data_IF_312856004759
#
_entry.id   IF_312856004759
#
_cell.length_a   1.000
_cell.length_b   1.000
_cell.length_c   1.000
_cell.angle_alpha   90.00
_cell.angle_beta   90.00
_cell.angle_gamma   90.00
#
_symmetry.space_group_name_H-M   'P 1'
#
loop_
_entity.id
_entity.type
_entity.pdbx_description
1 polymer ?
#
# COMPACT_ATOMS: atom_id res chain seq x y z
N UNK A 1 8.32 -5.48 10.46
CA UNK A 1 8.22 -5.71 9.31
C UNK A 1 6.40 -5.00 9.30
N UNK A 2 6.45 -4.14 8.06
CA UNK A 2 5.00 -3.36 8.35
C UNK A 2 4.39 -3.69 6.78
N UNK A 3 2.89 -3.23 7.35
CA UNK A 3 2.34 -4.07 6.09
C UNK A 3 1.44 -2.80 5.36
N UNK A 4 1.45 -2.88 4.37
CA UNK A 4 0.35 -1.85 3.52
C UNK A 4 -0.69 -2.46 2.89
N UNK A 5 -1.73 -1.94 3.37
CA UNK A 5 -2.82 -2.70 2.66
C UNK A 5 -3.86 -1.19 1.72
N UNK A 6 -4.68 -2.01 0.44
CA UNK A 6 -5.34 -1.18 -0.23
C UNK A 6 -6.75 -1.67 0.01
N UNK A 7 -7.48 -0.41 0.40
CA UNK A 7 -9.10 -0.79 0.04
C UNK A 7 -9.93 -0.05 -1.03
N UNK A 8 -10.91 -0.25 -1.09
CA UNK A 8 -12.10 -0.11 -2.45
C UNK A 8 -13.03 0.59 -1.78
N UNK A 9 -13.97 1.11 -2.12
CA UNK A 9 -15.27 1.50 -1.14
C UNK A 9 -16.36 0.40 -1.12
N UNK A 10 -16.51 -0.06 -0.08
CA UNK A 10 -17.09 -1.90 0.26
C UNK A 10 -16.52 -2.57 -0.26
N UNK A 11 -15.18 -2.62 -0.34
CA UNK A 11 -14.83 -3.86 -0.18
C UNK A 11 -13.82 -4.03 0.68
N UNK A 12 -13.18 -5.35 1.43
CA UNK A 12 -11.54 -5.93 2.69
C UNK A 12 -10.78 -5.01 1.93
N UNK A 13 -10.01 -4.76 2.78
CA UNK A 13 -8.58 -4.01 2.89
C UNK A 13 -7.36 -5.11 2.67
N UNK A 14 -6.84 -5.28 1.25
CA UNK A 14 -5.75 -6.25 0.88
C UNK A 14 -4.99 -6.31 1.38
N UNK A 15 -3.58 -6.87 1.32
CA UNK A 15 -2.02 -7.00 1.87
C UNK A 15 -1.73 -6.60 0.28
N UNK A 16 -1.21 -5.29 -0.14
CA UNK A 16 -0.46 -4.78 -1.30
C UNK A 16 0.89 -4.90 -1.35
N UNK A 17 1.54 -4.70 -0.22
CA UNK A 17 2.87 -4.77 -0.43
C UNK A 17 3.60 -4.71 0.97
N UNK A 18 4.98 -5.14 1.60
CA UNK A 18 5.50 -4.99 2.68
C UNK A 18 6.47 -4.06 2.53
N UNK A 19 7.10 -4.40 4.01
CA UNK A 19 8.26 -2.74 3.76
C UNK A 19 9.37 -3.11 5.50
N UNK A 20 10.31 -2.85 5.04
CA UNK A 20 11.56 -3.10 6.09
C UNK A 20 11.08 -2.44 7.71
N UNK A 21 10.77 -1.29 7.29
CA UNK A 21 10.70 0.48 7.99
C UNK A 21 9.19 1.01 7.58
N UNK A 22 8.85 1.50 8.60
CA UNK A 22 7.68 2.58 8.47
C UNK A 22 8.09 4.19 7.72
N UNK A 23 9.39 4.11 7.57
CA UNK A 23 9.64 5.29 6.95
C UNK A 23 9.08 5.14 5.27
N UNK A 24 10.29 4.00 5.12
CA UNK A 24 9.85 3.33 3.78
C UNK A 24 8.87 3.56 2.78
N UNK A 25 7.69 2.96 3.66
CA UNK A 25 6.46 2.67 3.66
C UNK A 25 5.98 3.79 3.19
N UNK A 26 5.74 4.86 3.82
CA UNK A 26 5.49 6.20 3.86
C UNK A 26 6.18 6.80 2.99
N UNK A 27 7.60 6.78 2.47
CA UNK A 27 8.31 7.43 1.07
C UNK A 27 7.42 6.64 -0.12
N UNK A 28 7.54 5.48 0.01
CA UNK A 28 6.08 4.69 -1.44
C UNK A 28 4.79 5.02 -1.46
N UNK A 29 4.46 5.51 -0.26
CA UNK A 29 2.70 5.88 -0.32
C UNK A 29 2.95 7.45 -0.91
N UNK A 30 3.44 7.86 -0.51
CA UNK A 30 4.02 9.67 -0.82
C UNK A 30 4.61 9.40 -2.21
N UNK A 31 5.45 8.98 -2.52
CA UNK A 31 5.51 8.95 -4.10
C UNK A 31 4.59 8.15 -4.70
N UNK A 32 3.66 7.21 -4.58
CA UNK A 32 2.65 6.25 -5.37
C UNK A 32 1.22 7.72 -5.53
N UNK A 33 1.14 8.48 -4.24
CA UNK A 33 -0.33 8.99 -4.44
C UNK A 33 0.34 10.40 -5.33
N UNK A 34 -0.57 10.16 -6.30
CA UNK A 34 -0.92 11.72 -7.19
C UNK A 34 -2.08 12.72 -6.66
N UNK A 35 -3.02 12.25 -6.28
CA UNK A 35 -3.52 12.90 -5.50
C UNK A 35 -4.08 12.52 -4.01
N UNK A 36 -4.05 13.42 -3.16
CA UNK A 36 -4.34 13.30 -2.27
C UNK A 36 -5.85 14.05 -1.79
N UNK A 37 -6.29 12.66 -0.78
CA UNK A 37 -8.09 13.44 -1.01
C UNK A 37 -8.43 13.49 0.55
N UNK A 38 -7.63 13.34 1.41
CA UNK A 38 -7.29 13.33 3.08
C UNK A 38 -7.63 11.58 3.35
N UNK A 39 -7.26 11.68 4.90
CA UNK A 39 -7.20 10.63 5.53
C UNK A 39 -7.00 9.04 5.23
N UNK A 40 -5.77 8.95 4.64
CA UNK A 40 -5.14 7.80 3.41
C UNK A 40 -5.98 7.82 1.88
N UNK A 41 -6.67 8.40 1.62
CA UNK A 41 -7.54 8.46 0.46
C UNK A 41 -6.73 9.02 -0.52
N UNK A 42 -6.55 8.38 -1.69
CA UNK A 42 -6.39 9.29 -3.09
C UNK A 42 -6.49 8.61 -4.59
N UNK A 43 -6.13 9.01 -5.28
CA UNK A 43 -5.46 8.61 -6.47
C UNK A 43 -4.18 8.42 -6.50
N UNK A 44 -3.56 6.99 -7.12
CA UNK A 44 -2.25 6.62 -6.92
C UNK A 44 -1.89 6.70 -8.51
N UNK A 45 -0.59 6.10 -8.81
CA UNK A 45 0.31 5.88 -9.75
C UNK A 45 -0.38 4.71 -10.44
N UNK A 46 -0.20 4.88 -11.71
CA UNK A 46 -0.49 3.66 -12.27
C UNK A 46 1.06 2.75 -12.55
N UNK A 47 1.08 1.24 -11.99
CA UNK A 47 1.84 0.65 -12.17
C UNK A 47 2.11 0.90 -10.60
N UNK A 48 2.06 1.22 -9.42
CA UNK A 48 1.95 1.52 -8.27
C UNK A 48 1.77 -0.17 -7.72
N UNK A 49 1.32 -0.50 -6.31
CA UNK A 49 0.82 -1.54 -5.74
C UNK A 49 -0.42 -1.04 -5.38
N UNK A 50 -0.32 0.14 -5.12
CA UNK A 50 -1.90 1.23 -5.11
C UNK A 50 -3.09 1.55 -6.15
N UNK A 51 -2.45 1.49 -7.26
CA UNK A 51 -3.16 1.81 -8.33
C UNK A 51 -4.51 1.45 -8.72
N UNK A 52 -5.15 0.44 -8.20
CA UNK A 52 -6.47 -0.11 -8.36
C UNK A 52 -7.21 0.24 -6.94
N UNK A 53 -6.67 1.14 -5.97
CA UNK A 53 -7.60 1.39 -4.53
C UNK A 53 -7.49 2.73 -4.87
N UNK A 54 -8.55 3.09 -3.63
CA UNK A 54 -9.10 4.67 -3.15
C UNK A 54 -8.46 5.08 -2.32
N UNK A 55 -7.97 4.05 -0.88
CA UNK A 55 -7.60 4.41 0.19
C UNK A 55 -6.73 3.02 0.63
N UNK A 56 -5.58 4.08 1.67
CA UNK A 56 -4.65 2.81 2.22
C UNK A 56 -4.26 2.61 3.41
N UNK A 57 -4.05 1.85 4.25
CA UNK A 57 -3.49 1.55 5.47
C UNK A 57 -2.06 0.87 5.91
N UNK A 58 -2.12 0.76 6.90
CA UNK A 58 -0.33 -0.17 7.52
C UNK A 58 -0.67 -0.48 8.74
N UNK A 59 0.07 -1.56 9.23
CA UNK A 59 0.08 -2.14 10.39
C UNK A 59 1.52 -3.18 10.53
N UNK A 60 1.63 -3.37 11.71
CA UNK A 60 3.07 -3.83 12.31
C UNK A 60 2.76 -4.77 12.58
N UNK A 61 1.62 -5.63 12.33
CA UNK A 61 0.68 -7.24 12.49
C UNK A 61 0.18 -7.36 11.10
N UNK A 62 0.09 -8.55 10.99
CA UNK A 62 -0.50 -8.68 9.53
C UNK A 62 -2.00 -8.79 10.18
N UNK A 63 -3.21 -8.14 9.30
CA UNK A 63 -4.52 -7.83 9.58
C UNK A 63 -5.46 -8.85 8.85
N UNK A 64 -4.99 -9.82 8.00
CA UNK A 64 -5.10 -10.51 6.91
C UNK A 64 -4.70 -11.74 6.77
N UNK A 65 -5.54 -12.96 6.63
CA UNK A 65 -4.97 -14.71 6.20
C UNK A 65 -4.15 -14.37 4.81
N UNK A 66 -3.78 -13.50 4.70
CA UNK A 66 -2.96 -12.96 2.97
C UNK A 66 -1.57 -13.34 2.99
N UNK A 67 -1.24 -14.23 2.55
CA UNK A 67 0.30 -14.45 2.82
C UNK A 67 1.40 -13.56 2.30
N UNK A 68 2.26 -13.00 3.12
CA UNK A 68 3.08 -11.89 3.11
C UNK A 68 4.22 -12.42 1.90
N UNK A 69 4.80 -13.30 1.66
CA UNK A 69 5.13 -13.98 0.84
C UNK A 69 4.95 -13.47 -0.54
N UNK A 70 4.01 -13.25 -0.71
CA UNK A 70 2.84 -13.34 -2.54
C UNK A 70 2.94 -11.63 -2.37
N UNK A 71 3.49 -11.29 -1.64
CA UNK A 71 3.59 -9.66 -2.17
C UNK A 71 4.71 -8.71 -1.85
N UNK A 72 4.92 -7.98 -3.08
CA UNK A 72 5.82 -7.30 -2.94
C UNK A 72 6.74 -6.63 -1.80
N UNK A 73 7.89 -7.02 -1.48
CA UNK A 73 8.62 -6.29 -0.65
C UNK A 73 9.42 -5.29 -0.74
N UNK A 74 9.29 -4.03 0.06
CA UNK A 74 10.42 -3.02 -0.14
C UNK A 74 9.60 -2.35 -2.09
N UNK A 75 8.33 -2.46 -2.57
CA UNK A 75 8.84 -1.56 -4.32
C UNK A 75 9.35 -0.62 -4.15
N UNK A 76 9.84 -0.08 -5.51
CA UNK A 76 10.39 1.13 -5.52
C UNK A 76 9.59 1.53 -7.26
N UNK A 77 9.87 2.84 -7.76
CA UNK A 77 9.65 3.37 -8.54
C UNK A 77 9.57 2.79 -9.84
N UNK A 78 10.65 1.75 -9.90
CA UNK A 78 11.20 1.23 -10.78
C UNK A 78 11.01 -0.38 -11.20
N UNK A 79 10.03 -0.84 -9.95
CA UNK A 79 9.93 -2.75 -10.33
C UNK A 79 8.66 -3.07 -10.75
N UNK A 80 8.15 -1.94 -10.76
CA UNK A 80 6.00 -2.11 -11.71
C UNK A 80 6.03 -1.36 -12.50
#
# INVERSE_FOLDING_TARGET
MYYLYGSKKGAEHRLVATFGSEQQLLAYVRWATLKDLGEHSGKFEQGSALASYSAWEHSTEPQTDEDASGVVHNPTPSML
#
